data_IF_616213044380
#
_entry.id   IF_616213044380
#
_cell.length_a   1.000
_cell.length_b   1.000
_cell.length_c   1.000
_cell.angle_alpha   90.00
_cell.angle_beta   90.00
_cell.angle_gamma   90.00
#
_symmetry.space_group_name_H-M   'P 1'
#
loop_
_entity.id
_entity.type
_entity.pdbx_description
1 polymer ?
#
# COMPACT_ATOMS: atom_id res chain seq x y z
N UNK A 1 1.79 -8.09 -25.58
CA UNK A 1 2.85 -6.88 -24.43
C UNK A 1 2.10 -6.27 -23.32
N UNK A 2 2.22 -6.35 -22.27
CA UNK A 2 2.16 -6.00 -21.17
C UNK A 2 2.80 -4.53 -20.76
N UNK A 3 2.24 -3.40 -20.50
CA UNK A 3 3.06 -2.24 -20.19
C UNK A 3 3.27 -1.82 -18.78
N UNK A 4 4.35 -1.86 -18.20
CA UNK A 4 4.92 -1.43 -17.12
C UNK A 4 5.38 0.14 -16.46
N UNK A 5 4.41 1.34 -16.21
CA UNK A 5 5.04 2.63 -15.89
C UNK A 5 5.84 1.81 -14.51
N UNK A 6 6.99 2.69 -14.46
CA UNK A 6 8.11 3.06 -13.38
C UNK A 6 8.32 4.13 -12.92
N UNK A 7 7.73 4.66 -11.60
CA UNK A 7 7.96 5.46 -11.18
C UNK A 7 8.93 5.25 -9.93
N UNK A 8 10.01 5.48 -9.67
CA UNK A 8 11.30 5.21 -8.84
C UNK A 8 10.92 6.43 -7.62
N UNK A 9 10.49 7.72 -7.88
CA UNK A 9 10.43 8.66 -7.22
C UNK A 9 11.80 9.13 -6.25
N UNK A 10 11.11 9.42 -4.85
CA UNK A 10 12.45 9.91 -4.09
C UNK A 10 13.15 8.98 -2.92
N UNK A 11 14.27 9.28 -2.56
CA UNK A 11 15.23 8.63 -1.59
C UNK A 11 15.58 7.23 -1.52
N UNK A 12 15.16 6.30 -1.23
CA UNK A 12 15.26 4.72 -1.17
C UNK A 12 14.27 4.23 -2.49
N UNK A 13 13.16 5.03 -3.07
CA UNK A 13 12.34 4.69 -3.74
C UNK A 13 13.40 4.26 -5.27
N UNK A 14 14.41 4.54 -5.18
CA UNK A 14 15.38 4.42 -6.72
C UNK A 14 16.02 2.76 -6.38
N UNK A 15 16.53 2.75 -5.11
CA UNK A 15 17.39 1.41 -4.41
C UNK A 15 16.01 0.20 -4.78
N UNK A 16 15.14 0.50 -4.11
CA UNK A 16 13.99 -0.63 -4.28
C UNK A 16 13.46 -0.97 -5.47
N UNK A 17 13.32 -0.17 -6.41
CA UNK A 17 12.77 0.00 -7.51
C UNK A 17 13.93 -0.99 -8.66
N UNK A 18 14.82 -0.79 -8.50
CA UNK A 18 16.14 -0.94 -9.10
C UNK A 18 15.74 -2.78 -9.02
N UNK A 19 16.01 -3.03 -7.68
CA UNK A 19 15.69 -4.52 -7.57
C UNK A 19 14.23 -5.12 -7.98
N UNK A 20 13.55 -4.70 -7.70
CA UNK A 20 12.07 -4.77 -8.80
C UNK A 20 12.50 -4.89 -10.50
N UNK A 21 13.43 -4.12 -10.60
CA UNK A 21 13.90 -3.98 -12.41
C UNK A 21 14.41 -5.65 -12.21
N UNK A 22 15.36 -6.21 -11.66
CA UNK A 22 15.99 -7.25 -12.10
C UNK A 22 15.10 -8.50 -12.27
N UNK A 23 14.12 -8.43 -11.41
CA UNK A 23 12.61 -9.32 -11.15
C UNK A 23 12.42 -9.21 -12.50
N UNK A 24 11.79 -8.11 -12.75
CA UNK A 24 11.17 -8.00 -14.22
C UNK A 24 11.98 -8.09 -15.43
N UNK A 25 13.47 -8.24 -15.68
CA UNK A 25 14.00 -8.73 -16.54
C UNK A 25 13.89 -9.99 -16.24
N UNK A 26 14.11 -10.90 -15.60
CA UNK A 26 14.08 -12.24 -15.22
C UNK A 26 12.90 -12.59 -16.27
N UNK A 27 11.84 -12.35 -15.66
CA UNK A 27 10.34 -12.57 -16.26
C UNK A 27 10.22 -12.45 -17.88
N UNK A 28 10.90 -10.97 -18.43
CA UNK A 28 10.54 -10.76 -19.39
C UNK A 28 11.42 -11.67 -20.45
N UNK A 29 12.20 -12.92 -20.27
CA UNK A 29 12.49 -13.87 -20.75
C UNK A 29 11.34 -14.78 -21.59
N UNK A 30 10.52 -14.57 -21.08
CA UNK A 30 9.01 -15.67 -20.66
C UNK A 30 8.02 -14.80 -21.46
N UNK A 31 7.53 -13.35 -20.94
CA UNK A 31 6.61 -12.84 -20.89
C UNK A 31 7.00 -11.50 -22.03
N UNK A 32 5.97 -11.15 -22.45
CA UNK A 32 6.62 -10.16 -23.21
C UNK A 32 5.81 -8.74 -22.79
N UNK A 33 7.12 -7.98 -21.88
CA UNK A 33 6.69 -6.84 -20.94
C UNK A 33 7.42 -5.52 -21.51
N UNK A 34 6.75 -4.33 -21.78
CA UNK A 34 7.32 -2.89 -22.18
C UNK A 34 7.44 -2.48 -20.70
N UNK A 35 8.11 -1.77 -20.51
CA UNK A 35 8.93 -0.58 -19.25
C UNK A 35 8.99 0.57 -19.64
N UNK A 36 8.24 1.71 -19.02
CA UNK A 36 8.81 2.86 -19.21
C UNK A 36 8.99 3.49 -17.98
N UNK A 37 10.24 4.16 -17.65
CA UNK A 37 10.57 4.63 -16.13
C UNK A 37 10.67 6.13 -16.55
N UNK A 38 10.15 6.95 -15.38
CA UNK A 38 9.54 8.55 -16.09
C UNK A 38 10.04 9.27 -14.21
N UNK A 39 10.31 10.37 -14.52
CA UNK A 39 10.19 11.33 -12.79
C UNK A 39 9.27 11.46 -12.21
N UNK A 40 9.02 10.62 -10.65
CA UNK A 40 7.78 11.22 -9.81
C UNK A 40 8.14 12.27 -8.77
N UNK A 41 7.20 12.93 -8.34
CA UNK A 41 7.47 13.39 -6.39
C UNK A 41 8.17 14.37 -6.66
N UNK A 42 9.35 14.30 -5.69
CA UNK A 42 10.68 15.52 -5.46
C UNK A 42 11.69 15.18 -6.99
N UNK A 43 12.08 14.31 -7.57
CA UNK A 43 12.89 14.22 -8.50
C UNK A 43 12.23 14.99 -9.62
N UNK A 44 10.73 14.58 -9.53
CA UNK A 44 9.84 15.77 -10.91
C UNK A 44 9.73 17.08 -10.41
N UNK A 45 9.77 17.42 -9.21
CA UNK A 45 9.67 18.63 -8.63
C UNK A 45 11.27 19.41 -8.83
N UNK A 46 11.98 18.73 -8.97
CA UNK A 46 13.67 19.63 -9.41
C UNK A 46 14.03 19.32 -10.80
N UNK A 47 12.94 18.94 -11.68
CA UNK A 47 13.69 18.68 -13.02
C UNK A 47 12.48 19.82 -13.96
N UNK A 48 11.31 19.86 -13.38
CA UNK A 48 10.10 20.28 -14.31
C UNK A 48 9.40 21.21 -13.41
N UNK A 49 9.32 21.52 -12.01
CA UNK A 49 8.74 22.62 -11.17
C UNK A 49 7.23 21.72 -10.73
N UNK A 50 7.15 20.61 -11.00
CA UNK A 50 6.02 19.89 -10.51
C UNK A 50 6.18 18.43 -9.86
N UNK A 51 5.01 18.09 -9.00
CA UNK A 51 5.21 16.46 -8.54
C UNK A 51 4.69 15.23 -9.78
N UNK A 52 4.27 15.65 -10.42
CA UNK A 52 3.51 14.76 -11.54
C UNK A 52 3.34 16.19 -12.92
N UNK A 53 4.34 15.60 -13.90
CA UNK A 53 3.87 16.14 -14.92
C UNK A 53 2.40 15.47 -16.18
N UNK A 54 1.76 16.51 -16.99
CA UNK A 54 1.32 15.20 -18.02
C UNK A 54 1.44 14.82 -18.78
N UNK A 55 2.88 15.19 -18.82
CA UNK A 55 3.13 13.47 -20.18
C UNK A 55 3.41 12.49 -19.34
N UNK A 56 4.19 12.07 -17.98
CA UNK A 56 3.64 11.24 -16.92
C UNK A 56 2.37 10.78 -16.41
N UNK A 57 1.44 11.68 -16.28
CA UNK A 57 0.04 10.90 -16.14
C UNK A 57 -0.38 10.59 -17.38
N UNK A 58 -0.39 11.05 -18.39
CA UNK A 58 -0.40 9.70 -19.88
C UNK A 58 0.05 8.63 -19.77
N UNK A 59 0.92 8.58 -19.91
CA UNK A 59 1.51 7.86 -19.54
C UNK A 59 1.25 6.62 -18.58
N UNK A 60 0.76 7.03 -17.74
CA UNK A 60 -0.01 6.00 -16.65
C UNK A 60 -0.92 5.67 -16.79
N UNK A 61 -2.07 6.58 -17.77
CA UNK A 61 -3.34 5.88 -18.56
C UNK A 61 -3.13 5.12 -19.36
N UNK A 62 -1.59 5.28 -20.09
CA UNK A 62 -1.64 4.16 -21.22
C UNK A 62 -0.95 2.89 -20.65
N UNK A 63 -0.74 2.39 -19.77
CA UNK A 63 0.26 1.39 -18.83
C UNK A 63 -1.45 0.53 -18.32
N UNK A 64 -0.77 -1.06 -18.42
CA UNK A 64 -1.26 -1.89 -17.75
C UNK A 64 -1.15 -1.83 -16.39
N UNK A 65 -0.10 -1.02 -15.86
CA UNK A 65 0.01 -0.87 -14.78
C UNK A 65 0.96 -0.16 -13.74
N UNK A 66 0.94 0.61 -12.99
CA UNK A 66 2.44 1.71 -12.46
C UNK A 66 2.72 1.21 -11.00
N UNK A 67 4.06 0.68 -11.48
CA UNK A 67 4.66 0.32 -10.14
C UNK A 67 5.84 1.86 -9.66
N UNK A 68 5.50 2.07 -8.26
CA UNK A 68 6.22 3.39 -7.84
C UNK A 68 7.02 3.41 -6.34
N UNK A 69 8.23 3.49 -6.88
CA UNK A 69 9.03 3.22 -4.94
C UNK A 69 8.74 4.10 -3.50
N UNK A 70 8.81 5.51 -3.72
CA UNK A 70 8.76 5.70 -2.75
C UNK A 70 8.77 7.48 -3.01
N UNK A 71 7.96 8.29 -2.42
CA UNK A 71 7.55 9.59 -2.23
C UNK A 71 8.08 10.92 -1.44
N UNK A 72 8.87 12.33 -1.17
CA UNK A 72 8.60 12.79 -0.48
C UNK A 72 9.86 12.84 0.09
N UNK A 73 10.22 13.84 0.99
CA UNK A 73 11.56 14.36 1.78
C UNK A 73 11.60 15.92 2.21
N UNK A 74 12.69 15.85 3.31
CA UNK A 74 12.67 17.37 3.74
C UNK A 74 12.72 18.53 2.58
N UNK A 75 13.18 18.10 1.53
CA UNK A 75 13.87 19.43 0.78
C UNK A 75 12.38 20.01 0.19
N UNK A 76 11.24 19.60 0.17
CA UNK A 76 10.31 19.66 -0.37
C UNK A 76 8.94 20.06 1.20
N UNK A 77 9.15 20.08 2.19
CA UNK A 77 8.87 20.49 3.34
C UNK A 77 8.06 21.72 3.51
N UNK A 78 8.48 23.08 2.81
CA UNK A 78 8.45 24.52 2.69
C UNK A 78 7.53 25.11 1.52
N UNK A 79 7.47 23.49 0.41
CA UNK A 79 6.38 23.93 -0.54
C UNK A 79 4.88 24.38 -0.70
N UNK A 80 4.36 25.20 -1.20
CA UNK A 80 3.23 25.01 -1.07
C UNK A 80 2.49 23.35 -1.19
N UNK A 81 1.17 23.48 -0.91
CA UNK A 81 0.84 22.30 -0.50
C UNK A 81 0.52 21.63 -2.22
N UNK A 82 -0.02 22.41 -3.09
CA UNK A 82 -0.40 22.13 -4.48
C UNK A 82 1.12 21.71 -5.26
N UNK A 83 2.31 21.59 -4.51
CA UNK A 83 4.06 21.65 -5.18
C UNK A 83 4.30 20.54 -4.71
N UNK A 84 3.90 19.77 -3.39
CA UNK A 84 4.68 18.90 -2.40
C UNK A 84 4.64 17.60 -3.23
N UNK A 85 5.66 16.78 -3.41
CA UNK A 85 5.95 15.58 -4.03
C UNK A 85 4.21 14.18 -3.32
N UNK A 86 4.00 14.59 -2.32
CA UNK A 86 2.77 13.97 -1.95
C UNK A 86 1.42 14.37 -3.15
N UNK A 87 1.63 15.67 -3.14
CA UNK A 87 0.29 15.59 -4.13
C UNK A 87 0.02 15.11 -5.42
N UNK A 88 1.52 15.02 -6.10
CA UNK A 88 1.44 13.70 -7.64
C UNK A 88 0.66 12.61 -6.83
N UNK A 89 0.87 12.44 -6.09
CA UNK A 89 0.21 10.41 -5.60
C UNK A 89 -0.91 10.63 -5.84
N UNK A 90 -1.50 11.75 -4.98
CA UNK A 90 -2.50 12.08 -4.72
C UNK A 90 -3.10 12.49 -6.21
N UNK A 91 -3.01 13.56 -6.85
CA UNK A 91 -3.74 13.25 -8.37
C UNK A 91 -3.73 12.34 -8.75
N UNK A 92 -2.33 11.42 -8.67
CA UNK A 92 -2.33 10.01 -9.66
C UNK A 92 -2.89 8.89 -9.52
N UNK A 93 -3.26 8.54 -7.93
CA UNK A 93 -4.41 7.72 -7.36
C UNK A 93 -5.71 8.04 -8.13
N UNK A 94 -5.83 9.49 -7.93
CA UNK A 94 -7.28 9.77 -8.56
C UNK A 94 -8.17 9.57 -9.98
N UNK A 95 -6.89 10.03 -10.75
CA UNK A 95 -7.17 10.26 -12.21
C UNK A 95 -7.00 8.38 -12.70
N UNK A 96 -5.68 7.59 -12.19
CA UNK A 96 -6.31 6.06 -12.44
C UNK A 96 -7.19 5.58 -11.65
N UNK A 97 -8.07 6.52 -10.86
CA UNK A 97 -9.20 6.37 -10.57
C UNK A 97 -9.00 4.90 -9.12
N UNK A 98 -8.01 4.69 -8.85
CA UNK A 98 -7.40 3.27 -7.81
C UNK A 98 -7.98 3.86 -6.46
N UNK A 99 -9.38 3.26 -6.08
CA UNK A 99 -9.70 3.86 -5.05
C UNK A 99 -9.94 2.50 -4.12
N UNK A 100 -9.61 1.47 -4.24
CA UNK A 100 -9.19 0.69 -3.36
C UNK A 100 -7.59 0.36 -3.04
N UNK A 101 -7.63 0.30 -1.85
CA UNK A 101 -5.84 0.48 -1.51
C UNK A 101 -5.96 -1.02 -0.49
N UNK A 102 -5.07 -2.11 -1.17
CA UNK A 102 -5.04 -3.24 -0.57
C UNK A 102 -3.47 -3.57 0.10
N UNK A 103 -3.61 -3.85 1.41
CA UNK A 103 -2.59 -3.75 2.42
C UNK A 103 -2.53 -5.50 3.17
N UNK A 104 -1.95 -5.83 2.79
CA UNK A 104 -1.49 -7.37 3.70
C UNK A 104 -0.67 -7.31 4.34
N UNK A 105 -1.19 -7.41 5.72
CA UNK A 105 -0.19 -7.54 7.11
C UNK A 105 -0.57 -9.01 7.71
N UNK A 106 1.12 -9.65 7.25
CA UNK A 106 1.29 -11.03 7.26
C UNK A 106 2.69 -11.07 8.46
N UNK A 107 2.62 -12.13 9.46
CA UNK A 107 3.49 -12.40 10.48
C UNK A 107 4.22 -13.00 9.67
N UNK A 108 5.54 -13.44 9.01
CA UNK A 108 6.40 -13.80 8.60
C UNK A 108 6.99 -15.17 9.73
N UNK A 109 6.73 -16.25 10.27
CA UNK A 109 7.23 -17.06 11.24
C UNK A 109 8.96 -16.91 11.61
N UNK A 110 9.32 -16.87 10.02
CA UNK A 110 10.91 -16.31 10.29
C UNK A 110 11.36 -14.88 10.72
N UNK A 111 10.39 -14.50 10.83
CA UNK A 111 10.33 -12.82 11.59
C UNK A 111 9.29 -12.56 12.81
N UNK A 112 9.10 -13.36 13.31
CA UNK A 112 7.88 -13.35 14.69
C UNK A 112 8.96 -12.48 15.67
N UNK A 113 9.96 -12.94 15.54
CA UNK A 113 10.89 -12.11 16.82
C UNK A 113 10.85 -10.50 16.52
N UNK A 114 11.01 -10.31 15.31
CA UNK A 114 10.93 -8.91 14.89
C UNK A 114 10.00 -8.07 15.17
N UNK A 115 8.62 -9.00 15.49
CA UNK A 115 7.56 -7.70 16.31
C UNK A 115 7.72 -7.32 17.73
N UNK A 116 7.11 -5.89 18.10
CA UNK A 116 7.05 -5.68 19.10
C UNK A 116 6.44 -6.37 20.55
N UNK A 117 5.59 -6.75 19.90
CA UNK A 117 3.95 -7.66 21.03
C UNK A 117 4.57 -9.22 21.18
N UNK A 118 4.30 -9.91 22.02
CA UNK A 118 4.62 -11.14 22.56
C UNK A 118 4.22 -12.50 21.32
N UNK A 119 5.27 -13.20 20.83
CA UNK A 119 5.13 -14.08 20.00
C UNK A 119 3.90 -14.88 19.94
N UNK A 120 3.43 -15.09 21.09
CA UNK A 120 1.88 -15.37 21.42
C UNK A 120 0.76 -14.91 21.00
N UNK A 121 0.96 -13.45 20.85
CA UNK A 121 -0.11 -12.46 20.21
C UNK A 121 -0.31 -12.49 19.04
N UNK A 122 0.91 -12.66 17.97
CA UNK A 122 1.09 -12.16 16.59
C UNK A 122 1.33 -13.30 15.89
N UNK A 123 1.46 -14.42 16.86
CA UNK A 123 1.60 -15.73 16.05
C UNK A 123 0.36 -16.37 14.80
N UNK A 124 0.28 -16.58 13.60
CA UNK A 124 -0.69 -16.40 12.88
C UNK A 124 -1.30 -15.20 12.34
N UNK A 125 -0.96 -14.63 12.69
CA UNK A 125 -1.52 -12.55 12.26
C UNK A 125 -1.28 -12.91 10.49
N UNK A 126 -2.65 -13.28 9.38
CA UNK A 126 -2.62 -12.38 8.28
C UNK A 126 -4.22 -11.61 7.87
N UNK A 127 -3.70 -10.60 8.11
CA UNK A 127 -5.04 -9.46 8.10
C UNK A 127 -4.77 -8.98 6.38
N UNK A 128 -5.84 -8.25 6.06
CA UNK A 128 -6.23 -7.99 4.64
C UNK A 128 -6.26 -6.51 4.82
N UNK A 129 -6.05 -5.67 4.87
CA UNK A 129 -6.62 -4.31 5.03
C UNK A 129 -7.09 -3.72 3.29
N UNK A 130 -8.48 -3.27 3.18
CA UNK A 130 -9.24 -2.60 2.36
C UNK A 130 -9.10 -1.12 2.66
N UNK A 131 -8.78 -0.34 2.29
CA UNK A 131 -8.63 1.18 2.67
C UNK A 131 -9.47 1.87 1.18
N UNK A 132 -10.52 2.62 1.57
CA UNK A 132 -10.91 3.63 0.63
C UNK A 132 -9.44 4.89 0.64
N UNK A 133 -9.25 4.94 -0.90
CA UNK A 133 -7.92 5.63 -1.47
C UNK A 133 -8.58 7.24 -1.66
N UNK A 134 -9.13 7.21 -2.47
CA UNK A 134 -10.05 8.47 -3.22
C UNK A 134 -10.78 9.73 -2.62
N UNK A 135 -11.25 8.99 -1.61
CA UNK A 135 -12.52 9.85 -0.78
C UNK A 135 -11.95 10.48 0.27
N UNK A 136 -12.90 10.54 0.98
CA UNK A 136 -13.01 11.35 2.61
C UNK A 136 -12.42 12.05 2.56
N UNK A 137 -11.64 12.76 3.90
CA UNK A 137 -10.94 14.02 4.53
C UNK A 137 -9.37 14.14 3.58
N UNK A 138 -9.00 13.49 2.88
CA UNK A 138 -8.00 13.28 2.42
C UNK A 138 -8.15 14.49 1.00
N UNK A 139 -9.50 14.46 0.74
CA UNK A 139 -9.81 14.77 -0.83
C UNK A 139 -11.20 16.00 -0.45
N UNK A 140 -12.37 15.51 0.65
CA UNK A 140 -13.39 16.49 0.84
C UNK A 140 -12.67 18.39 0.93
N UNK A 141 -13.48 19.09 0.30
CA UNK A 141 -13.70 20.45 0.27
C UNK A 141 -14.65 20.98 0.95
N UNK A 142 -15.35 22.07 1.57
CA UNK A 142 -13.98 23.19 1.31
C UNK A 142 -12.87 22.67 2.80
N UNK A 143 -11.18 22.69 2.37
CA UNK A 143 -10.20 22.70 2.80
C UNK A 143 -9.48 24.22 2.94
N UNK A 144 -9.10 24.52 4.31
CA UNK A 144 -8.61 26.02 4.55
C UNK A 144 -7.72 26.45 5.64
N UNK A 145 -6.74 27.07 5.66
CA UNK A 145 -6.71 27.92 6.70
C UNK A 145 -6.42 29.24 6.69
N UNK A 146 -7.39 29.96 6.99
CA UNK A 146 -7.66 31.25 7.50
C UNK A 146 -7.56 32.13 8.57
N UNK A 147 -7.49 33.57 8.39
CA UNK A 147 -7.92 34.58 9.27
C UNK A 147 -9.41 35.03 9.55
N UNK A 148 -9.89 34.70 10.60
CA UNK A 148 -11.28 34.93 10.84
C UNK A 148 -11.19 35.32 11.98
N UNK A 149 -12.03 36.75 12.17
CA UNK A 149 -11.94 37.92 13.24
C UNK A 149 -10.10 37.98 14.13
N UNK A 150 -9.18 37.71 13.58
CA UNK A 150 -7.71 37.72 13.61
C UNK A 150 -7.12 36.27 14.88
N UNK A 151 -7.97 35.25 14.56
CA UNK A 151 -8.14 33.94 14.89
C UNK A 151 -7.93 33.36 13.21
N UNK A 152 -6.50 32.29 13.46
CA UNK A 152 -6.49 31.42 12.53
C UNK A 152 -7.44 29.91 12.88
N UNK A 153 -8.40 29.73 11.62
CA UNK A 153 -9.24 28.77 11.73
C UNK A 153 -8.37 27.43 10.49
N UNK A 154 -8.74 26.65 10.64
CA UNK A 154 -8.14 25.20 10.04
C UNK A 154 -9.42 24.48 9.87
N UNK A 155 -9.93 24.40 8.79
CA UNK A 155 -11.04 23.29 8.04
C UNK A 155 -10.58 22.20 7.05
N UNK A 156 -10.66 20.95 7.53
CA UNK A 156 -11.03 19.86 6.61
C UNK A 156 -12.53 18.86 6.57
N UNK A 157 -13.02 18.41 5.31
CA UNK A 157 -14.29 18.03 5.40
C UNK A 157 -14.24 16.46 5.07
N UNK A 158 -14.49 16.10 5.90
CA UNK A 158 -14.69 14.17 5.75
C UNK A 158 -16.24 14.25 5.04
N UNK A 159 -16.37 13.74 3.92
CA UNK A 159 -17.39 13.70 3.08
C UNK A 159 -17.24 12.43 2.06
N UNK A 160 -18.58 11.47 1.88
CA UNK A 160 -18.81 10.39 1.30
C UNK A 160 -19.98 10.03 0.65
N UNK A 161 -20.03 9.59 -0.20
CA UNK A 161 -21.27 9.19 -1.16
C UNK A 161 -21.34 7.87 -0.98
N UNK A 162 -22.61 7.20 -1.29
CA UNK A 162 -23.09 5.97 -1.42
C UNK A 162 -22.42 4.89 -2.35
N UNK A 163 -22.17 5.37 -3.62
CA UNK A 163 -21.07 4.73 -4.22
C UNK A 163 -19.81 4.66 -4.08
N UNK A 164 -18.91 5.46 -3.28
CA UNK A 164 -17.51 5.82 -2.95
C UNK A 164 -17.59 4.38 -1.84
N UNK A 165 -18.97 4.30 -1.40
CA UNK A 165 -18.38 3.89 -0.18
C UNK A 165 -19.19 1.86 -0.63
N UNK A 166 -19.70 1.83 -1.37
CA UNK A 166 -20.13 0.79 -2.18
C UNK A 166 -19.65 0.04 -2.97
N UNK A 167 -18.57 0.77 -3.81
CA UNK A 167 -17.65 0.28 -4.70
C UNK A 167 -16.38 -0.35 -3.64
N UNK A 168 -16.01 0.13 -2.58
CA UNK A 168 -14.63 -0.35 -1.99
C UNK A 168 -15.50 -1.78 -0.77
N UNK A 169 -16.77 -1.34 -0.32
CA UNK A 169 -17.21 -2.40 0.08
C UNK A 169 -17.17 -4.19 -0.34
N UNK A 170 -17.55 -3.62 -1.88
CA UNK A 170 -17.66 -5.10 -2.41
C UNK A 170 -16.21 -5.33 -2.71
N UNK A 171 -15.12 -5.18 -3.01
CA UNK A 171 -13.77 -5.34 -3.14
C UNK A 171 -13.48 -6.17 -1.77
N UNK A 172 -13.76 -5.54 -0.55
CA UNK A 172 -13.42 -6.36 0.47
C UNK A 172 -14.49 -7.78 0.76
N UNK A 173 -15.54 -7.73 0.20
CA UNK A 173 -16.19 -8.48 0.47
C UNK A 173 -15.93 -9.69 -0.43
N UNK A 174 -15.56 -9.50 -1.92
CA UNK A 174 -14.73 -10.31 -2.66
C UNK A 174 -13.59 -10.76 -2.66
N UNK A 175 -12.95 -10.07 -2.28
CA UNK A 175 -11.45 -10.41 -1.20
C UNK A 175 -11.74 -11.29 -0.04
N UNK A 176 -12.75 -11.07 0.85
CA UNK A 176 -13.11 -12.10 1.70
C UNK A 176 -13.11 -13.54 1.20
N UNK A 177 -13.96 -13.64 0.67
CA UNK A 177 -14.48 -14.89 -0.08
C UNK A 177 -13.35 -15.77 -0.39
N UNK A 178 -12.29 -15.39 -0.54
CA UNK A 178 -10.72 -15.75 -1.06
C UNK A 178 -10.19 -16.24 -0.20
N UNK A 179 -10.80 -15.82 0.87
CA UNK A 179 -9.69 -15.99 2.85
C UNK A 179 -10.45 -16.72 3.77
N UNK A 180 -10.63 -15.99 4.74
CA UNK A 180 -11.37 -16.64 6.02
C UNK A 180 -12.98 -16.66 6.18
N UNK A 181 -13.49 -15.47 5.22
CA UNK A 181 -15.01 -15.45 4.81
C UNK A 181 -15.24 -14.38 5.99
N UNK A 182 -14.52 -13.45 6.27
CA UNK A 182 -15.00 -12.25 7.50
C UNK A 182 -14.34 -10.89 6.83
N UNK A 183 -15.36 -10.29 7.40
CA UNK A 183 -15.05 -8.36 6.88
C UNK A 183 -15.50 -8.05 8.22
N UNK A 184 -14.27 -7.33 8.91
CA UNK A 184 -14.40 -6.48 9.84
C UNK A 184 -14.24 -4.90 9.22
N UNK A 185 -15.53 -4.35 8.92
CA UNK A 185 -15.77 -2.79 8.75
C UNK A 185 -15.80 -1.74 9.80
N UNK A 186 -14.51 -1.38 10.04
CA UNK A 186 -14.02 -0.06 10.57
C UNK A 186 -14.71 1.49 10.22
N UNK A 187 -15.79 1.87 11.66
CA UNK A 187 -16.26 3.69 10.98
C UNK A 187 -16.43 4.23 12.56
N UNK A 188 -16.77 5.00 12.71
CA UNK A 188 -17.42 6.33 13.94
C UNK A 188 -18.69 6.44 13.90
N UNK A 189 -19.58 5.36 13.55
CA UNK A 189 -20.84 5.46 13.31
C UNK A 189 -21.79 6.23 14.72
N UNK A 190 -20.79 6.31 15.85
CA UNK A 190 -21.71 7.16 17.18
C UNK A 190 -21.85 8.42 17.17
N UNK A 191 -20.58 8.92 16.44
CA UNK A 191 -20.23 10.47 16.35
C UNK A 191 -20.08 10.98 14.81
N UNK A 192 -20.11 10.55 14.20
CA UNK A 192 -19.68 11.11 12.68
C UNK A 192 -20.84 10.41 12.09
N UNK A 193 -21.97 11.07 11.28
CA UNK A 193 -23.06 11.23 10.36
C UNK A 193 -22.46 10.56 8.99
N UNK A 194 -21.41 10.99 8.33
CA UNK A 194 -20.65 10.00 7.42
C UNK A 194 -20.44 8.58 7.19
N UNK A 195 -20.07 8.51 8.90
CA UNK A 195 -19.65 7.11 9.64
C UNK A 195 -21.04 6.08 9.88
N UNK A 196 -21.63 6.52 10.12
CA UNK A 196 -23.46 6.40 10.25
C UNK A 196 -23.63 5.82 8.68
N UNK A 197 -23.36 6.89 7.24
CA UNK A 197 -24.31 6.59 6.09
C UNK A 197 -22.83 5.48 5.67
N UNK A 198 -21.44 4.99 6.21
CA UNK A 198 -20.10 4.57 5.98
C UNK A 198 -21.23 2.89 6.09
N UNK A 199 -21.76 2.85 7.47
CA UNK A 199 -22.45 1.49 8.09
C UNK A 199 -23.34 0.99 7.57
N UNK A 200 -24.28 1.86 6.93
CA UNK A 200 -25.34 1.71 6.40
C UNK A 200 -25.15 0.91 5.12
N UNK A 201 -24.03 1.59 4.45
CA UNK A 201 -23.80 1.31 2.93
C UNK A 201 -23.52 -0.09 3.03
N UNK A 202 -22.13 -0.39 3.77
CA UNK A 202 -21.90 -1.07 4.39
C UNK A 202 -22.43 -3.11 4.38
N UNK A 203 -23.40 -2.33 5.57
CA UNK A 203 -24.37 -3.66 5.99
C UNK A 203 -25.12 -3.65 4.70
N UNK A 204 -25.81 -2.85 3.82
CA UNK A 204 -26.62 -2.91 2.40
C UNK A 204 -26.00 -3.96 1.42
N UNK A 205 -25.07 -3.39 1.20
CA UNK A 205 -24.44 -4.29 0.52
C UNK A 205 -23.90 -5.93 0.25
N UNK A 206 -24.03 -5.98 2.23
CA UNK A 206 -23.51 -7.38 2.54
C UNK A 206 -24.76 -7.90 2.04
N UNK A 207 -25.70 -7.44 2.85
CA UNK A 207 -27.33 -7.60 2.78
C UNK A 207 -27.62 -8.36 1.66
N UNK A 208 -27.73 -7.69 0.47
CA UNK A 208 -27.77 -7.56 -1.14
C UNK A 208 -26.94 -9.00 -1.59
N UNK A 209 -25.50 -9.18 -1.12
CA UNK A 209 -25.20 -9.47 -2.53
C UNK A 209 -23.65 -11.12 -1.63
N UNK A 210 -23.67 -10.40 -0.42
CA UNK A 210 -22.47 -10.98 0.39
C UNK A 210 -22.64 -11.97 1.59
N UNK A 211 -24.23 -12.24 1.70
CA UNK A 211 -24.88 -12.60 3.34
C UNK A 211 -23.85 -14.35 3.36
N UNK A 212 -23.27 -14.56 2.71
CA UNK A 212 -22.36 -15.46 3.08
C UNK A 212 -21.27 -15.36 3.74
N UNK A 213 -20.57 -14.07 3.64
CA UNK A 213 -19.67 -13.72 4.48
C UNK A 213 -19.97 -12.97 5.86
N UNK A 214 -18.98 -13.58 7.22
CA UNK A 214 -19.33 -12.92 8.30
C UNK A 214 -18.61 -11.24 8.28
N UNK A 215 -19.93 -10.64 8.69
CA UNK A 215 -19.92 -9.21 8.65
C UNK A 215 -19.63 -8.75 10.19
N UNK A 216 -18.88 -8.02 10.91
CA UNK A 216 -18.83 -7.75 11.80
C UNK A 216 -18.15 -6.09 12.17
N UNK A 217 -19.04 -4.88 12.66
CA UNK A 217 -18.67 -3.85 12.51
C UNK A 217 -18.06 -3.47 14.06
N UNK A 218 -16.63 -2.64 13.87
CA UNK A 218 -16.27 -2.35 15.19
C UNK A 218 -16.04 -0.48 14.86
N UNK A 219 -16.08 0.02 15.81
CA UNK A 219 -15.39 1.39 16.14
C UNK A 219 -14.21 1.63 16.12
N UNK A 220 -13.39 2.76 15.59
CA UNK A 220 -11.75 2.58 15.16
C UNK A 220 -11.22 2.82 16.31
N UNK A 221 -11.77 3.48 17.44
CA UNK A 221 -10.88 3.22 18.47
C UNK A 221 -10.66 1.79 19.25
N UNK A 222 -12.33 0.90 19.10
CA UNK A 222 -12.14 -0.44 19.79
C UNK A 222 -11.04 -1.23 19.12
N UNK A 223 -11.05 -0.76 17.62
CA UNK A 223 -10.61 -1.51 16.61
C UNK A 223 -8.69 -1.17 16.71
N UNK A 224 -8.29 -0.18 16.96
CA UNK A 224 -7.03 0.31 17.48
C UNK A 224 -6.39 -0.84 18.68
N UNK A 225 -7.41 -0.92 19.84
CA UNK A 225 -6.97 -1.81 20.61
C UNK A 225 -6.98 -3.25 20.57
N UNK A 226 -8.08 -3.76 19.46
CA UNK A 226 -8.11 -4.90 18.61
C UNK A 226 -7.11 -5.83 18.35
N UNK A 227 -6.48 -4.86 17.36
CA UNK A 227 -5.64 -5.07 16.59
C UNK A 227 -4.27 -5.66 17.55
N UNK A 228 -3.75 -4.91 18.53
CA UNK A 228 -2.43 -5.15 19.35
C UNK A 228 -2.99 -6.04 19.80
N UNK A 229 -4.35 -6.77 20.73
CA UNK A 229 -4.81 -7.41 21.35
C UNK A 229 -5.35 -9.28 20.67
N UNK A 230 -5.60 -9.00 19.74
CA UNK A 230 -5.47 -10.22 19.29
C UNK A 230 -5.72 -9.90 17.54
N UNK A 231 -4.41 -9.68 16.80
CA UNK A 231 -4.74 -9.12 15.53
C UNK A 231 -4.77 -10.48 14.92
N UNK A 232 -4.75 -12.03 15.02
CA UNK A 232 -4.87 -13.45 14.51
C UNK A 232 -6.40 -13.45 13.80
N UNK A 233 -7.36 -12.79 14.71
CA UNK A 233 -8.88 -12.52 14.80
C UNK A 233 -9.51 -12.31 13.53
N UNK A 234 -8.44 -11.22 13.28
CA UNK A 234 -8.94 -10.16 11.71
C UNK A 234 -8.59 -10.94 10.61
N UNK A 235 -9.86 -11.00 9.32
CA UNK A 235 -9.37 -11.25 7.85
C UNK A 235 -9.50 -10.76 7.06
N UNK A 236 -10.62 -9.85 7.01
CA UNK A 236 -10.77 -8.48 5.63
C UNK A 236 -10.99 -7.73 6.83
N UNK A 237 -10.44 -6.41 6.88
CA UNK A 237 -10.23 -5.23 7.75
C UNK A 237 -10.58 -4.09 6.54
N UNK A 238 -11.75 -3.57 6.62
CA UNK A 238 -12.50 -2.44 5.69
C UNK A 238 -12.77 -0.94 6.46
N UNK A 239 -12.11 -0.02 5.67
CA UNK A 239 -12.17 0.84 6.48
C UNK A 239 -12.39 2.71 5.65
N UNK A 240 -12.65 3.36 5.77
CA UNK A 240 -12.30 4.97 5.41
C UNK A 240 -11.06 5.11 4.68
N UNK A 241 -10.70 6.53 4.32
CA UNK A 241 -9.09 6.83 3.59
C UNK A 241 -8.39 6.63 5.00
N UNK A 242 -8.79 8.03 6.32
CA UNK A 242 -7.99 8.22 7.02
C UNK A 242 -7.85 7.32 8.24
N UNK A 243 -9.18 6.04 8.63
CA UNK A 243 -8.93 5.10 9.49
C UNK A 243 -8.48 4.05 8.66
N UNK A 244 -8.49 3.74 7.37
CA UNK A 244 -7.66 3.04 7.26
C UNK A 244 -6.07 2.99 7.25
N UNK A 245 -5.45 4.12 6.79
CA UNK A 245 -4.30 5.22 7.04
C UNK A 245 -3.68 4.47 8.09
N UNK A 246 -4.29 4.78 9.23
CA UNK A 246 -3.72 4.67 10.58
C UNK A 246 -4.03 3.15 11.27
N UNK A 247 -4.99 2.06 10.43
CA UNK A 247 -4.99 1.17 10.81
C UNK A 247 -3.99 0.21 10.18
N UNK A 248 -3.59 0.55 9.11
CA UNK A 248 -2.72 -0.41 8.28
C UNK A 248 -1.33 0.29 8.89
N UNK A 249 -0.82 1.07 8.68
CA UNK A 249 0.09 1.03 9.95
C UNK A 249 0.40 0.68 11.19
N UNK A 250 -0.68 0.72 11.73
CA UNK A 250 -0.87 0.29 13.52
C UNK A 250 -0.53 -1.61 13.13
N UNK A 251 -0.99 -1.92 12.04
CA UNK A 251 -0.62 -3.54 11.54
C UNK A 251 0.34 -3.69 11.19
N UNK A 252 1.65 -2.68 10.24
CA UNK A 252 2.46 -2.74 10.01
C UNK A 252 3.42 -3.09 10.74
N UNK A 253 3.76 -2.24 12.12
CA UNK A 253 4.36 -2.12 13.17
C UNK A 253 4.18 -3.71 13.81
N UNK A 254 3.22 -4.10 14.16
CA UNK A 254 2.40 -5.13 14.54
C UNK A 254 3.42 -6.36 13.85
N UNK A 255 3.56 -6.51 12.78
CA UNK A 255 4.00 -7.73 11.66
C UNK A 255 6.03 -7.86 12.00
N UNK A 256 5.95 -6.71 12.61
CA UNK A 256 7.69 -6.45 12.53
C UNK A 256 8.72 -5.57 11.69
N UNK A 257 7.71 -5.10 10.76
CA UNK A 257 8.82 -3.94 9.78
C UNK A 257 7.85 -3.88 9.09
N UNK A 258 7.74 -1.89 8.53
CA UNK A 258 7.08 -1.22 7.66
C UNK A 258 7.55 -1.53 6.40
N UNK A 259 9.36 -2.20 6.43
CA UNK A 259 10.27 -2.82 5.00
C UNK A 259 9.22 -3.80 4.64
N UNK A 260 8.59 -4.39 5.39
CA UNK A 260 8.30 -6.09 4.41
C UNK A 260 6.37 -5.69 3.97
N UNK A 261 6.12 -4.57 3.78
CA UNK A 261 4.37 -4.26 3.50
C UNK A 261 4.46 -4.12 2.15
N UNK A 262 3.67 -4.79 1.05
CA UNK A 262 3.38 -4.22 -0.03
C UNK A 262 2.25 -3.82 0.03
N UNK A 263 1.66 -2.96 -1.17
CA UNK A 263 0.17 -2.40 -1.20
C UNK A 263 0.16 -2.66 -2.89
N UNK A 264 -1.43 -2.11 -2.95
CA UNK A 264 -1.90 -2.27 -4.44
C UNK A 264 -3.13 -0.93 -3.84
N UNK A 265 -3.22 0.03 -5.26
CA UNK A 265 -4.21 0.83 -5.42
C UNK A 265 -4.68 0.30 -6.53
N UNK A 266 -5.74 -0.32 -6.38
CA UNK A 266 -6.91 -0.72 -7.33
C UNK A 266 -7.99 0.08 -7.67
N UNK A 267 -8.13 0.02 -9.13
CA UNK A 267 -9.78 0.98 -9.47
C UNK A 267 -10.93 -0.07 -10.67
N UNK A 268 -11.39 0.64 -11.30
CA UNK A 268 -12.21 0.25 -12.10
C UNK A 268 -11.29 -0.18 -13.86
N UNK A 269 -9.72 0.40 -13.72
CA UNK A 269 -8.94 -0.34 -15.07
C UNK A 269 -7.23 -0.17 -14.58
N UNK A 270 -7.03 0.27 -13.60
CA UNK A 270 -5.48 0.53 -13.89
C UNK A 270 -5.24 0.54 -12.14
N UNK A 271 -3.55 -0.41 -11.78
CA UNK A 271 -3.31 -0.66 -10.50
C UNK A 271 -2.21 0.10 -10.29
N UNK A 272 -1.89 0.57 -9.35
CA UNK A 272 -0.64 1.60 -8.96
C UNK A 272 -0.26 0.55 -7.66
N UNK A 273 1.00 0.32 -7.67
CA UNK A 273 1.74 -1.25 -6.95
C UNK A 273 3.05 0.05 -6.42
N UNK A 274 3.03 0.29 -5.04
CA UNK A 274 3.81 0.58 -4.26
C UNK A 274 4.36 0.18 -2.53
N UNK A 275 5.76 -0.31 -2.27
CA UNK A 275 5.40 -0.55 -0.65
C UNK A 275 5.15 0.25 -0.11
N UNK A 276 4.74 0.33 1.33
CA UNK A 276 4.09 1.11 2.06
C UNK A 276 5.15 2.12 3.09
N UNK A 277 6.63 1.47 3.34
CA UNK A 277 7.56 2.77 3.45
C UNK A 277 7.66 3.42 2.64
N UNK A 278 7.92 4.75 3.30
CA UNK A 278 8.36 6.00 3.31
C UNK A 278 9.63 6.18 2.53
N UNK A 279 10.04 7.26 2.15
CA UNK A 279 11.31 7.59 1.05
C UNK A 279 12.47 7.06 2.12
N UNK A 280 12.15 7.30 3.49
CA UNK A 280 13.55 7.05 4.36
C UNK A 280 15.01 8.36 3.57
N UNK A 281 14.61 9.19 3.71
CA UNK A 281 15.71 10.14 3.28
C UNK A 281 16.93 10.12 3.99
N UNK A 282 17.23 9.63 4.94
CA UNK A 282 18.47 10.05 5.53
C UNK A 282 19.31 8.10 5.49
N UNK A 283 18.84 7.25 4.86
CA UNK A 283 19.70 6.25 4.55
C UNK A 283 19.49 5.54 2.71
N UNK A 284 18.75 6.93 2.05
CA UNK A 284 18.80 6.82 0.78
C UNK A 284 20.42 7.10 0.34
N UNK A 285 20.96 6.17 -1.01
CA UNK A 285 22.02 5.99 -1.40
C UNK A 285 23.08 5.27 -0.21
N UNK A 286 22.69 4.56 0.57
CA UNK A 286 23.84 3.63 1.55
C UNK A 286 23.58 2.09 1.11
N UNK A 287 22.62 1.65 0.39
CA UNK A 287 22.15 0.27 -0.19
C UNK A 287 21.95 -0.23 0.93
N UNK A 288 21.25 0.19 1.78
CA UNK A 288 20.81 -0.68 3.11
C UNK A 288 19.17 -0.44 3.28
N UNK A 289 18.10 -0.03 2.18
CA UNK A 289 17.11 0.08 2.19
C UNK A 289 16.64 -1.56 1.76
N UNK A 290 15.30 -1.80 2.52
CA UNK A 290 14.98 -3.47 2.56
C UNK A 290 13.79 -3.00 1.20
N UNK A 291 14.37 -4.35 0.33
CA UNK A 291 13.68 -4.24 -1.30
C UNK A 291 12.09 -4.88 -1.42
N UNK A 292 12.13 -5.70 -0.21
CA UNK A 292 10.99 -6.87 0.14
C UNK A 292 9.89 -6.47 -0.27
N UNK A 293 9.23 -5.34 0.77
CA UNK A 293 8.13 -4.11 0.23
C UNK A 293 8.16 -4.52 -1.29
N UNK A 294 8.81 -3.39 -2.30
CA UNK A 294 8.56 -3.00 -3.17
C UNK A 294 8.59 -4.60 -4.10
N UNK A 295 9.15 -5.48 -3.79
CA UNK A 295 9.19 -7.04 -5.14
C UNK A 295 8.02 -7.41 -4.48
N UNK A 296 7.46 -7.58 -3.63
CA UNK A 296 5.96 -8.46 -2.94
C UNK A 296 4.71 -7.23 -3.77
N UNK A 297 5.32 -5.77 -3.79
CA UNK A 297 4.33 -4.90 -4.66
C UNK A 297 4.30 -5.25 -5.85
N UNK A 298 5.41 -5.55 -6.62
CA UNK A 298 5.35 -5.94 -8.31
C UNK A 298 4.97 -7.58 -8.37
N UNK A 299 5.20 -8.67 -7.06
CA UNK A 299 4.05 -9.82 -7.02
C UNK A 299 2.25 -9.19 -7.06
N UNK A 300 2.04 -8.47 -6.36
CA UNK A 300 0.72 -7.95 -6.21
C UNK A 300 0.41 -7.35 -7.78
N UNK A 301 1.25 -6.45 -8.43
CA UNK A 301 1.54 -5.96 -10.11
C UNK A 301 0.84 -6.96 -11.13
N UNK A 302 1.90 -8.06 -10.88
CA UNK A 302 1.61 -9.57 -11.84
C UNK A 302 0.39 -9.81 -11.24
N UNK A 303 0.32 -10.01 -10.46
CA UNK A 303 -1.32 -11.07 -10.09
C UNK A 303 -2.64 -9.81 -10.19
N UNK A 304 -2.81 -8.83 -9.73
CA UNK A 304 -4.11 -7.78 -9.85
C UNK A 304 -4.13 -7.14 -11.32
N UNK A 305 -2.85 -6.46 -11.88
CA UNK A 305 -3.26 -6.29 -13.01
C UNK A 305 -3.37 -6.67 -14.55
N UNK A 306 -1.91 -8.17 -14.46
CA UNK A 306 -1.46 -8.89 -15.49
C UNK A 306 -2.01 -9.88 -15.25
N UNK A 307 -3.13 -10.72 -14.17
CA UNK A 307 -3.55 -11.88 -14.51
C UNK A 307 -2.62 -12.74 -14.31
N UNK A 308 -1.80 -12.77 -13.62
CA UNK A 308 -0.14 -13.71 -13.95
C UNK A 308 0.33 -14.11 -12.42
N UNK A 309 -1.19 -15.14 -11.65
CA UNK A 309 -0.59 -15.92 -10.30
C UNK A 309 0.23 -16.89 -10.49
N UNK A 310 0.82 -17.50 -10.81
CA UNK A 310 1.80 -18.01 -11.33
C UNK A 310 3.24 -17.18 -10.55
N UNK A 311 3.45 -15.77 -11.38
CA UNK A 311 4.67 -15.57 -11.23
C UNK A 311 4.34 -14.89 -10.22
N UNK A 312 3.23 -13.90 -9.49
CA UNK A 312 2.94 -13.70 -8.00
C UNK A 312 3.40 -15.12 -6.79
N UNK A 313 2.85 -15.97 -7.29
CA UNK A 313 2.79 -17.20 -6.18
C UNK A 313 4.73 -17.73 -6.28
N UNK A 314 5.31 -17.43 -7.30
CA UNK A 314 7.09 -17.36 -7.30
C UNK A 314 7.10 -16.79 -6.88
N UNK A 315 6.98 -15.09 -6.76
CA UNK A 315 8.01 -14.60 -5.91
C UNK A 315 7.80 -14.20 -4.50
N UNK A 316 6.61 -14.53 -4.00
CA UNK A 316 6.31 -14.65 -2.59
C UNK A 316 6.86 -16.04 -1.83
N UNK A 317 7.14 -17.09 -2.80
CA UNK A 317 7.84 -18.05 -2.06
C UNK A 317 9.23 -18.16 -2.19
N UNK A 318 9.94 -17.17 -3.17
CA UNK A 318 11.10 -16.83 -3.18
C UNK A 318 11.49 -15.87 -1.97
N UNK A 319 10.52 -15.22 -1.71
CA UNK A 319 10.81 -13.87 -0.51
C UNK A 319 10.85 -14.98 0.95
N UNK A 320 9.68 -15.92 0.79
CA UNK A 320 9.59 -16.73 2.05
C UNK A 320 10.64 -17.46 1.96
N UNK A 321 11.05 -18.09 1.44
CA UNK A 321 12.87 -18.85 1.23
C UNK A 321 14.15 -18.27 1.67
N UNK A 322 14.04 -16.97 0.90
CA UNK A 322 15.19 -16.21 1.39
C UNK A 322 14.84 -16.03 2.92
N UNK A 323 14.24 -15.47 3.62
CA UNK A 323 13.84 -15.19 5.10
C UNK A 323 13.63 -16.61 6.07
N UNK A 324 13.64 -17.51 5.80
CA UNK A 324 13.43 -18.69 6.20
C UNK A 324 15.14 -19.33 5.92
N UNK A 325 15.74 -18.95 5.28
CA UNK A 325 17.43 -18.90 5.12
C UNK A 325 18.12 -18.04 5.93
N UNK A 326 17.44 -17.07 6.39
CA UNK A 326 18.13 -16.50 7.79
C UNK A 326 18.21 -15.20 7.45
N UNK A 327 18.17 -14.72 6.02
CA UNK A 327 19.12 -13.40 5.58
C UNK A 327 17.98 -12.56 6.02
N UNK A 328 18.46 -11.04 6.09
CA UNK A 328 17.63 -10.35 7.00
C UNK A 328 18.59 -8.68 6.15
N UNK A 329 17.79 -7.93 5.59
CA UNK A 329 18.51 -6.15 5.98
C UNK A 329 18.04 -5.61 7.16
N UNK A 330 18.89 -4.34 7.34
CA UNK A 330 19.12 -3.89 8.54
C UNK A 330 18.04 -3.65 9.66
N UNK A 331 16.82 -3.46 9.06
CA UNK A 331 15.45 -3.03 9.42
C UNK A 331 14.77 -4.10 9.91
N UNK A 332 15.40 -5.32 9.59
CA UNK A 332 14.74 -6.94 10.15
C UNK A 332 15.86 -7.58 10.61
N UNK A 333 17.11 -7.57 11.11
CA UNK A 333 17.93 -7.97 11.87
C UNK A 333 19.15 -7.46 12.25
N UNK A 334 18.99 -7.96 13.10
CA UNK A 334 20.66 -6.72 14.00
C UNK A 334 22.02 -7.05 13.13
N UNK A 335 22.01 -9.01 13.20
CA UNK A 335 23.63 -9.25 12.91
C UNK A 335 23.99 -10.09 11.40
N UNK A 336 24.76 -9.98 10.73
CA UNK A 336 24.86 -10.57 9.17
C UNK A 336 23.90 -10.20 8.67
N UNK A 337 23.39 -8.89 8.26
CA UNK A 337 22.28 -8.24 7.57
C UNK A 337 23.21 -7.95 6.52
N UNK A 338 22.35 -7.99 5.19
CA UNK A 338 22.56 -7.92 3.62
C UNK A 338 21.95 -6.56 3.40
N UNK A 339 23.07 -5.85 2.18
CA UNK A 339 22.28 -4.82 1.39
C UNK A 339 21.00 -5.38 0.58
N UNK A 340 20.50 -3.45 0.52
CA UNK A 340 19.37 -4.13 -0.52
C UNK A 340 20.00 -4.88 -1.47
N UNK A 341 20.66 -4.60 -2.48
CA UNK A 341 20.96 -5.43 -3.72
C UNK A 341 21.76 -6.81 -3.12
N UNK A 342 22.32 -7.29 -2.12
CA UNK A 342 22.43 -8.50 -1.95
C UNK A 342 20.87 -9.21 -1.43
N UNK A 343 19.73 -8.90 -0.73
CA UNK A 343 19.08 -9.36 -0.57
C UNK A 343 17.79 -9.37 -1.81
N UNK A 344 18.21 -8.42 -2.80
CA UNK A 344 17.76 -8.57 -4.11
C UNK A 344 17.78 -9.50 -4.97
N UNK A 345 19.35 -9.74 -4.91
CA UNK A 345 19.86 -10.57 -5.75
C UNK A 345 20.01 -12.51 -4.87
N UNK A 346 19.81 -12.51 -3.85
CA UNK A 346 19.37 -13.49 -2.96
C UNK A 346 17.72 -13.94 -3.64
N UNK A 347 16.71 -13.01 -3.34
CA UNK A 347 15.49 -13.26 -3.73
C UNK A 347 15.70 -13.62 -5.20
N UNK A 348 15.99 -13.14 -5.88
CA UNK A 348 16.25 -13.47 -7.04
C UNK A 348 16.65 -14.85 -7.57
N UNK A 349 18.10 -15.22 -6.94
CA UNK A 349 18.47 -16.56 -7.25
C UNK A 349 17.40 -17.50 -6.47
N UNK A 350 16.77 -17.38 -5.51
CA UNK A 350 15.36 -18.31 -5.27
C UNK A 350 13.93 -18.18 -6.28
N UNK A 351 13.92 -17.16 -7.26
CA UNK A 351 13.05 -16.91 -7.91
C UNK A 351 13.22 -17.83 -9.46
N UNK A 352 14.80 -18.03 -9.54
CA UNK A 352 14.92 -18.91 -10.75
C UNK A 352 15.55 -20.62 -10.02
N UNK A 353 15.60 -20.80 -9.31
CA UNK A 353 15.43 -21.87 -8.63
C UNK A 353 13.84 -22.34 -8.30
N UNK A 354 13.27 -21.68 -8.65
CA UNK A 354 11.74 -21.85 -8.39
C UNK A 354 11.05 -21.93 -9.42
N UNK A 355 11.18 -21.11 -10.92
CA UNK A 355 10.67 -21.10 -12.03
C UNK A 355 11.46 -22.25 -12.76
#
# INVERSE_FOLDING_TARGET
MKKILILPGDGIGKEVTNECMKVIDFFKKSIEIEITEELFGGASIDAHGQPLTKDVLDKALESDAVLLGAVGGPKWEELEHNLKPEKGLLTLRKELEAFANLRPGKVFPALINASSLKKDIVEGTDIFVVRELTGGIYFGEPRYVKNVGGKRIGANNLIYNEDEIARVANIAFEIARKRKNKVTSLDKANVLEVMQLWRDVVTEVHKNNFQDVELEHLYIDNAAMQVIKRPSTFDVILAGNLFGDIISDEIAELTGSLGMLPSASIGSKHGIYEPVHGSAPDIAGQNIANPIAAILSLAMLFKYSLNLDSVHDIIEKAVSKTLNAGFRTKDIGYDNTLTCSEMGDEILSNIVKLS
#
